data_IF_839757463605
#
_entry.id   IF_839757463605
#
_cell.length_a   1.000
_cell.length_b   1.000
_cell.length_c   1.000
_cell.angle_alpha   90.00
_cell.angle_beta   90.00
_cell.angle_gamma   90.00
#
_symmetry.space_group_name_H-M   'P 1'
#
loop_
_entity.id
_entity.type
_entity.pdbx_description
1 polymer ?
#
# COMPACT_ATOMS: atom_id res chain seq x y z
N UNK A 1 2.98 15.25 9.83
CA UNK A 1 2.90 14.08 8.81
C UNK A 1 3.81 13.24 9.54
N UNK A 2 4.56 13.70 10.44
CA UNK A 2 5.95 12.80 10.15
C UNK A 2 5.09 11.31 11.48
N UNK A 3 5.00 11.71 12.00
CA UNK A 3 4.34 9.99 12.73
C UNK A 3 3.04 9.50 12.00
N UNK A 4 2.47 9.82 11.27
CA UNK A 4 1.12 9.74 10.38
C UNK A 4 1.15 9.25 9.03
N UNK A 5 0.58 8.07 8.74
CA UNK A 5 0.37 7.94 7.41
C UNK A 5 -0.94 7.85 7.38
N UNK A 6 -1.50 8.66 5.86
CA UNK A 6 -2.58 8.27 5.13
C UNK A 6 -2.65 7.54 4.13
N UNK A 7 -3.52 6.40 4.26
CA UNK A 7 -3.67 5.99 2.71
C UNK A 7 -4.95 6.01 2.34
N UNK A 8 -4.66 7.12 1.12
CA UNK A 8 -6.16 7.63 0.18
C UNK A 8 -5.99 7.30 -0.91
N UNK A 9 -7.44 7.03 -1.59
CA UNK A 9 -7.64 5.72 -2.95
C UNK A 9 -9.27 5.52 -3.17
N UNK A 10 -9.13 4.56 -4.11
CA UNK A 10 -10.70 3.92 -4.26
C UNK A 10 -10.39 2.35 -4.14
N UNK A 11 -10.89 1.01 -4.03
CA UNK A 11 -11.63 0.10 -4.17
C UNK A 11 -11.65 -0.64 -5.16
N UNK A 12 -11.87 0.49 -6.32
CA UNK A 12 -11.84 -0.19 -7.44
C UNK A 12 -11.77 1.06 -8.67
N UNK A 13 -11.38 0.72 -9.49
CA UNK A 13 -10.36 1.50 -11.05
C UNK A 13 -11.66 2.32 -12.15
N UNK A 14 -12.86 1.22 -11.77
CA UNK A 14 -14.36 0.96 -12.77
C UNK A 14 -15.19 0.91 -11.95
N UNK A 15 -16.09 1.58 -11.87
CA UNK A 15 -17.11 1.33 -11.11
C UNK A 15 -18.36 0.48 -11.83
N UNK A 16 -18.11 0.83 -12.67
CA UNK A 16 -19.65 0.35 -14.10
C UNK A 16 -18.86 -1.54 -14.28
N UNK A 17 -17.83 -1.84 -14.25
CA UNK A 17 -17.52 -2.89 -14.14
C UNK A 17 -16.98 -3.72 -12.83
N UNK A 18 -17.24 -2.76 -11.98
CA UNK A 18 -16.75 -3.46 -10.58
C UNK A 18 -15.36 -3.98 -10.49
N UNK A 19 -14.41 -3.16 -11.61
CA UNK A 19 -12.70 -3.42 -11.74
C UNK A 19 -12.32 -3.51 -10.58
N UNK A 20 -11.53 -4.12 -10.08
CA UNK A 20 -10.40 -3.79 -8.83
C UNK A 20 -8.99 -3.74 -9.31
N UNK A 21 -8.61 -4.20 -10.73
CA UNK A 21 -7.54 -3.38 -11.02
C UNK A 21 -7.10 -2.32 -11.26
N UNK A 22 -5.28 -2.25 -10.83
CA UNK A 22 -5.12 -0.57 -11.48
C UNK A 22 -5.78 0.38 -10.62
N UNK A 23 -6.59 0.15 -9.30
CA UNK A 23 -7.01 0.93 -8.67
C UNK A 23 -5.79 2.38 -8.05
N UNK A 24 -6.65 3.40 -7.94
CA UNK A 24 -5.71 4.86 -7.36
C UNK A 24 -5.83 5.06 -5.90
N UNK A 25 -4.40 5.21 -5.59
CA UNK A 25 -3.98 4.59 -4.26
C UNK A 25 -2.78 5.52 -4.12
N UNK A 26 -2.64 6.44 -3.15
CA UNK A 26 -1.94 7.50 -2.72
C UNK A 26 -1.75 7.01 -1.14
N UNK A 27 0.21 7.34 -0.53
CA UNK A 27 0.64 6.73 0.52
C UNK A 27 1.31 8.47 0.84
N UNK A 28 0.64 8.95 2.01
CA UNK A 28 1.43 10.22 2.23
C UNK A 28 1.71 9.92 3.72
N UNK A 29 3.28 10.20 3.79
CA UNK A 29 3.15 10.21 5.58
C UNK A 29 4.84 10.26 5.40
N UNK A 30 5.49 10.76 7.05
CA UNK A 30 6.54 10.72 7.34
C UNK A 30 7.46 10.33 7.14
N UNK A 31 8.97 10.66 7.91
CA UNK A 31 10.33 9.65 7.59
C UNK A 31 10.04 8.63 8.83
N UNK A 32 9.41 9.34 9.68
CA UNK A 32 9.32 8.60 11.61
C UNK A 32 8.81 7.01 11.24
N UNK A 33 8.28 7.12 10.21
CA UNK A 33 7.38 5.71 9.29
C UNK A 33 8.59 4.99 8.24
N UNK A 34 9.73 5.36 7.84
CA UNK A 34 10.32 4.85 6.96
C UNK A 34 9.61 4.56 5.68
N UNK A 35 9.31 6.16 5.50
CA UNK A 35 8.45 6.31 3.70
C UNK A 35 9.01 7.07 3.20
N UNK A 36 9.70 6.87 1.99
CA UNK A 36 9.85 7.59 1.20
C UNK A 36 9.29 7.97 0.05
N UNK A 37 8.61 9.84 0.21
CA UNK A 37 7.48 10.03 -1.14
C UNK A 37 8.30 10.43 -2.06
N UNK A 38 7.87 11.40 -2.82
CA UNK A 38 7.81 11.51 -3.93
C UNK A 38 8.35 10.89 -4.91
N UNK A 39 7.42 10.24 -5.19
CA UNK A 39 7.76 8.80 -5.77
C UNK A 39 6.29 7.75 -6.53
N UNK A 40 6.38 7.53 -7.99
CA UNK A 40 5.23 6.88 -8.39
C UNK A 40 5.64 5.39 -8.62
N UNK A 41 5.05 4.65 -7.85
CA UNK A 41 5.76 3.00 -7.74
C UNK A 41 4.90 2.28 -8.18
N UNK A 42 5.42 1.43 -9.22
CA UNK A 42 4.75 0.72 -9.81
C UNK A 42 4.63 -1.09 -9.79
N UNK A 43 3.71 -1.60 -9.36
CA UNK A 43 4.43 -3.17 -9.26
C UNK A 43 3.93 -4.08 -10.75
N UNK A 44 4.33 -5.05 -10.49
CA UNK A 44 3.95 -6.38 -11.46
C UNK A 44 2.03 -6.35 -11.55
N UNK A 45 1.90 -6.62 -12.71
CA UNK A 45 0.26 -6.79 -12.79
C UNK A 45 0.07 -8.31 -11.82
N UNK A 46 -1.77 -7.94 -10.94
CA UNK A 46 -1.85 -8.36 -10.63
C UNK A 46 -1.41 -8.72 -8.98
N UNK A 47 -0.38 -7.60 -8.73
CA UNK A 47 -0.15 -7.76 -7.42
C UNK A 47 -0.86 -7.27 -6.38
N UNK A 48 -1.87 -7.97 -5.57
CA UNK A 48 -3.04 -7.75 -4.77
C UNK A 48 -3.01 -6.44 -4.25
N UNK A 49 -3.80 -5.78 -3.93
CA UNK A 49 -3.65 -4.18 -3.21
C UNK A 49 -3.48 -4.58 -1.60
N UNK A 50 -4.09 -5.77 -1.17
CA UNK A 50 -3.87 -6.07 0.31
C UNK A 50 -2.45 -6.10 0.67
N UNK A 51 -1.23 -6.57 -0.21
CA UNK A 51 -0.28 -6.40 0.30
C UNK A 51 0.37 -5.05 0.59
N UNK A 52 -0.02 -3.95 0.06
CA UNK A 52 0.11 -2.33 0.53
C UNK A 52 -0.73 -2.89 2.10
N UNK A 53 -1.53 -2.94 2.45
CA UNK A 53 -2.16 -3.36 4.01
C UNK A 53 -1.33 -4.01 5.04
N UNK A 54 -0.69 -4.95 4.45
CA UNK A 54 0.14 -5.26 5.20
C UNK A 54 1.27 -5.02 5.33
N UNK A 55 1.91 -4.94 4.44
CA UNK A 55 3.13 -3.79 4.42
C UNK A 55 2.49 -2.80 5.44
N UNK A 56 1.85 -1.94 5.47
CA UNK A 56 1.74 -0.80 6.13
C UNK A 56 1.52 -1.66 8.03
N UNK A 57 0.44 -2.32 8.18
CA UNK A 57 0.52 -2.68 9.29
C UNK A 57 1.58 -3.03 10.06
N UNK A 58 2.87 -4.00 8.92
CA UNK A 58 4.43 -4.23 9.61
C UNK A 58 5.01 -2.58 9.79
N UNK A 59 4.84 -1.74 9.42
CA UNK A 59 5.46 -0.36 9.61
C UNK A 59 4.95 0.03 11.04
N UNK A 60 3.68 -0.34 11.92
CA UNK A 60 2.89 -0.02 13.15
C UNK A 60 3.49 -0.83 13.61
N UNK A 61 4.38 -2.10 13.60
CA UNK A 61 4.39 -3.11 14.65
C UNK A 61 3.04 -3.75 14.81
N UNK A 62 2.23 -3.76 13.63
CA UNK A 62 1.18 -4.72 13.99
C UNK A 62 1.71 -6.13 12.61
N UNK A 63 2.66 -7.02 13.98
CA UNK A 63 2.59 -8.40 12.94
C UNK A 63 1.53 -9.40 12.80
N UNK A 64 0.85 -9.42 11.74
CA UNK A 64 0.37 -10.35 11.17
C UNK A 64 0.93 -11.31 9.70
N UNK A 65 0.47 -12.24 9.39
CA UNK A 65 1.51 -13.71 8.26
C UNK A 65 0.57 -13.29 7.10
N UNK A 66 -0.93 -12.86 6.79
CA UNK A 66 -1.41 -12.68 6.08
C UNK A 66 -2.70 -11.48 6.31
N UNK A 67 -3.38 -10.94 5.35
CA UNK A 67 -4.35 -9.94 5.31
C UNK A 67 -4.62 -10.03 3.73
N UNK A 68 -6.87 -10.26 4.26
CA UNK A 68 -7.18 -10.76 2.90
C UNK A 68 -6.29 -11.66 2.18
N UNK A 69 -6.45 -11.13 1.00
CA UNK A 69 -5.89 -12.24 -0.53
C UNK A 69 -4.34 -11.39 -0.42
N UNK A 70 -4.00 -11.27 0.36
CA UNK A 70 -2.09 -11.04 0.46
C UNK A 70 -1.31 -11.98 0.07
N UNK A 71 -0.06 -11.99 -0.95
CA UNK A 71 0.92 -12.69 -1.27
C UNK A 71 1.98 -12.61 -0.52
N UNK A 72 2.01 -11.51 -0.27
CA UNK A 72 3.30 -10.78 0.56
C UNK A 72 3.61 -9.06 0.91
N UNK A 73 4.96 -9.08 1.39
CA UNK A 73 5.05 -7.48 1.62
C UNK A 73 5.23 -6.68 0.44
N UNK A 74 5.05 -5.36 0.06
CA UNK A 74 5.64 -5.10 -1.02
C UNK A 74 6.83 -4.67 -0.85
N UNK A 75 7.61 -4.82 -1.57
CA UNK A 75 9.24 -4.15 -1.94
C UNK A 75 9.09 -2.96 -2.33
N UNK A 76 10.22 -1.77 -1.48
CA UNK A 76 10.26 -0.55 -1.64
C UNK A 76 9.23 0.64 -0.79
N UNK A 77 8.16 -0.08 -0.24
CA UNK A 77 7.67 0.95 0.46
C UNK A 77 8.47 1.44 1.12
N UNK A 78 9.70 1.04 2.05
CA UNK A 78 10.67 1.78 2.49
C UNK A 78 11.97 1.83 1.63
N UNK A 79 12.42 2.99 2.11
CA UNK A 79 14.08 3.16 1.13
C UNK A 79 15.35 2.06 2.02
N UNK A 80 15.34 0.95 2.31
CA UNK A 80 16.10 0.30 2.89
C UNK A 80 16.27 -0.78 1.39
#
# INVERSE_FOLDING_TARGET
LDGTVVLYGSGMSDGNIHNNYDVPVVVVGGPERGLQGNRHLVYPKGTPLANLSLSLMAKFGVRVEQFGDSTGRLPLLSGV
#
